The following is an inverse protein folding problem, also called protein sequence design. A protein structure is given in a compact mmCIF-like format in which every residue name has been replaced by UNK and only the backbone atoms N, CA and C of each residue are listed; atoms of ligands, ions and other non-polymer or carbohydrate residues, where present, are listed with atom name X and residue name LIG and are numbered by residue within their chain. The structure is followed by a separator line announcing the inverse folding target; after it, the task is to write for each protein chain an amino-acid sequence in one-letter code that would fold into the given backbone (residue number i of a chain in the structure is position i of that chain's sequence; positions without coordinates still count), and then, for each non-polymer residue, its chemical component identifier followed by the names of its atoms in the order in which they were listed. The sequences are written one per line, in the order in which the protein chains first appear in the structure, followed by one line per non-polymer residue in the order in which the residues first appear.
data_IF_888600422279
#
_entry.id   IF_888600422279
#
_cell.length_a   1.000
_cell.length_b   1.000
_cell.length_c   1.000
_cell.angle_alpha   90.00
_cell.angle_beta   90.00
_cell.angle_gamma   90.00
#
_symmetry.space_group_name_H-M   'P 1'
#
loop_
_entity.id
_entity.type
_entity.pdbx_description
1 polymer ?
#
# COMPACT_ATOMS: atom_id res chain seq x y z
N UNK A 1 -13.14 -4.89 -35.48
CA UNK A 1 -12.20 -6.29 -34.81
C UNK A 1 -10.85 -6.86 -35.85
N UNK A 2 -9.79 -6.02 -35.63
CA UNK A 2 -8.37 -5.87 -36.45
C UNK A 2 -7.43 -6.66 -35.63
N UNK A 3 -7.20 -8.13 -35.30
CA UNK A 3 -6.42 -8.62 -34.81
C UNK A 3 -5.49 -8.28 -33.97
N UNK A 4 -5.95 -8.76 -33.12
CA UNK A 4 -4.34 -8.90 -31.99
C UNK A 4 -3.87 -10.39 -32.59
N UNK A 5 -3.37 -10.02 -33.99
CA UNK A 5 -2.34 -11.00 -34.61
C UNK A 5 -0.62 -10.74 -34.54
N UNK A 6 0.06 -11.53 -33.15
CA UNK A 6 1.37 -10.94 -33.74
C UNK A 6 2.14 -10.46 -32.30
N UNK A 7 1.45 -9.95 -31.40
CA UNK A 7 1.93 -9.41 -30.11
C UNK A 7 2.09 -10.74 -29.43
N UNK A 8 3.71 -10.56 -29.02
CA UNK A 8 4.66 -12.05 -27.72
C UNK A 8 4.23 -11.46 -26.94
N UNK A 9 3.59 -12.17 -25.58
CA UNK A 9 2.57 -11.70 -24.44
C UNK A 9 4.34 -11.48 -23.49
N UNK A 10 5.43 -11.78 -23.98
CA UNK A 10 6.26 -11.71 -23.01
C UNK A 10 7.44 -10.25 -23.51
N UNK A 11 7.20 -10.02 -24.70
CA UNK A 11 7.45 -8.22 -24.97
C UNK A 11 6.32 -7.47 -24.85
N UNK A 12 5.19 -7.64 -24.18
CA UNK A 12 4.34 -6.88 -23.94
C UNK A 12 4.86 -6.21 -22.79
N UNK A 13 4.51 -7.50 -21.73
CA UNK A 13 5.12 -7.48 -20.73
C UNK A 13 6.24 -6.82 -20.52
N UNK A 14 7.04 -6.79 -21.08
CA UNK A 14 8.46 -6.35 -20.64
C UNK A 14 8.43 -5.07 -20.91
N UNK A 15 7.72 -4.13 -22.02
CA UNK A 15 7.50 -2.98 -22.52
C UNK A 15 6.67 -2.39 -21.41
N UNK A 16 5.48 -3.19 -20.80
CA UNK A 16 4.72 -2.58 -19.62
C UNK A 16 5.42 -2.26 -18.08
N UNK A 17 6.22 -3.18 -18.08
CA UNK A 17 6.94 -3.16 -16.83
C UNK A 17 8.13 -2.14 -16.84
N UNK A 18 8.66 -1.95 -18.07
CA UNK A 18 9.54 -0.84 -18.50
C UNK A 18 9.10 0.25 -18.15
N UNK A 19 7.49 0.73 -18.65
CA UNK A 19 6.79 1.93 -18.64
C UNK A 19 6.69 1.86 -17.23
N UNK A 20 6.88 1.55 -16.54
CA UNK A 20 6.15 1.73 -15.10
C UNK A 20 7.53 2.31 -14.17
N UNK A 21 8.70 1.37 -14.26
CA UNK A 21 9.66 1.69 -14.03
C UNK A 21 10.28 3.39 -14.43
N UNK A 22 9.80 3.48 -15.68
CA UNK A 22 10.60 4.92 -16.40
C UNK A 22 9.55 5.87 -15.62
N UNK A 23 7.88 5.80 -15.59
CA UNK A 23 7.42 6.83 -14.80
C UNK A 23 7.66 6.26 -13.13
N UNK A 24 8.57 5.98 -12.74
CA UNK A 24 9.29 6.01 -10.94
C UNK A 24 8.84 4.73 -10.43
N UNK A 25 8.08 3.86 -10.63
CA UNK A 25 7.78 2.49 -10.02
C UNK A 25 9.57 2.26 -9.29
N UNK A 26 9.64 1.19 -8.57
CA UNK A 26 10.65 0.62 -8.16
C UNK A 26 10.35 -0.80 -8.66
N UNK A 27 9.67 -1.26 -8.57
CA UNK A 27 9.27 -2.55 -9.19
C UNK A 27 7.71 -2.88 -9.71
N UNK A 28 7.63 -3.36 -10.31
CA UNK A 28 6.52 -4.00 -11.21
C UNK A 28 6.54 -5.37 -11.45
N UNK A 29 5.52 -6.15 -11.55
CA UNK A 29 5.14 -7.12 -12.19
C UNK A 29 3.69 -7.85 -12.45
N UNK A 30 3.33 -9.30 -12.62
CA UNK A 30 2.20 -9.53 -13.23
C UNK A 30 1.44 -10.43 -12.03
N UNK A 31 0.66 -10.20 -11.63
CA UNK A 31 0.03 -11.44 -10.82
C UNK A 31 -0.35 -12.64 -11.74
N UNK A 32 -0.62 -13.86 -11.28
CA UNK A 32 -1.79 -14.77 -11.63
C UNK A 32 -2.74 -14.43 -11.19
N UNK A 33 -3.52 -13.63 -12.46
CA UNK A 33 -4.84 -13.94 -12.09
C UNK A 33 -5.60 -14.78 -11.32
N UNK A 34 -5.62 -16.31 -11.70
CA UNK A 34 -6.33 -17.57 -11.10
C UNK A 34 -5.95 -17.58 -9.51
N UNK A 35 -4.60 -17.15 -9.52
CA UNK A 35 -4.64 -17.27 -7.73
C UNK A 35 -5.30 -15.90 -7.44
N UNK A 36 -5.57 -14.82 -7.68
CA UNK A 36 -6.44 -14.21 -7.04
C UNK A 36 -7.60 -14.12 -7.14
N UNK A 37 -8.31 -14.72 -8.71
CA UNK A 37 -9.54 -15.21 -8.50
C UNK A 37 -10.00 -15.90 -7.16
N UNK A 38 -9.17 -17.14 -6.64
CA UNK A 38 -9.42 -18.19 -5.93
C UNK A 38 -9.40 -17.39 -4.46
N UNK A 39 -7.92 -16.58 -4.02
CA UNK A 39 -8.14 -15.84 -2.43
C UNK A 39 -8.90 -14.42 -2.48
N UNK A 40 -9.28 -14.07 -3.37
CA UNK A 40 -10.00 -12.85 -3.29
C UNK A 40 -11.60 -12.95 -2.95
N UNK A 41 -12.31 -12.29 -1.85
CA UNK A 41 -13.62 -12.95 -1.53
C UNK A 41 -14.19 -12.21 -3.09
N UNK A 42 -15.71 -12.82 -2.94
CA UNK A 42 -16.71 -12.35 -4.26
C UNK A 42 -16.50 -11.25 -4.06
N UNK A 43 -17.22 -9.95 -4.81
CA UNK A 43 -17.72 -8.85 -5.05
C UNK A 43 -15.65 -8.09 -4.99
N UNK A 44 -14.66 -8.87 -4.61
CA UNK A 44 -13.24 -8.05 -4.25
C UNK A 44 -12.34 -8.75 -5.57
N UNK A 45 -12.75 -9.80 -6.87
CA UNK A 45 -11.93 -10.54 -7.50
C UNK A 45 -11.79 -9.39 -8.83
N UNK A 46 -10.46 -9.35 -9.33
CA UNK A 46 -10.11 -8.78 -10.46
C UNK A 46 -11.41 -8.77 -11.60
N UNK A 47 -12.49 -10.20 -11.70
CA UNK A 47 -13.05 -9.81 -12.97
C UNK A 47 -14.60 -9.20 -12.16
N UNK A 48 -14.27 -9.47 -11.19
CA UNK A 48 -16.00 -8.64 -10.45
C UNK A 48 -15.69 -7.30 -10.87
N UNK A 49 -14.35 -6.02 -11.30
CA UNK A 49 -14.31 -5.01 -11.64
C UNK A 49 -14.30 -4.94 -13.44
N UNK A 50 -13.33 -6.13 -13.84
CA UNK A 50 -13.40 -6.33 -15.21
C UNK A 50 -13.46 -7.44 -15.57
N UNK A 51 -14.77 -7.98 -15.95
CA UNK A 51 -15.35 -9.77 -16.12
C UNK A 51 -14.18 -10.25 -16.98
N UNK A 52 -13.62 -9.66 -18.14
CA UNK A 52 -12.93 -10.32 -19.57
C UNK A 52 -11.49 -9.72 -18.90
N UNK A 53 -10.88 -9.37 -17.66
CA UNK A 53 -9.80 -9.40 -16.95
C UNK A 53 -8.73 -10.76 -17.44
N UNK A 54 -8.09 -10.56 -17.93
CA UNK A 54 -6.58 -11.81 -18.43
C UNK A 54 -5.53 -11.43 -17.56
N UNK A 55 -5.00 -10.73 -16.90
CA UNK A 55 -3.65 -9.95 -16.43
C UNK A 55 -3.95 -9.01 -15.22
N UNK A 56 -3.14 -9.02 -14.31
CA UNK A 56 -3.07 -7.94 -13.22
C UNK A 56 -1.42 -7.40 -13.51
N UNK A 57 -1.54 -6.59 -13.59
CA UNK A 57 -0.40 -5.80 -13.51
C UNK A 57 -0.05 -4.78 -11.87
N UNK A 58 0.72 -5.22 -10.99
CA UNK A 58 1.18 -4.70 -9.58
C UNK A 58 2.51 -3.43 -9.80
N UNK A 59 2.55 -2.80 -9.67
CA UNK A 59 3.75 -1.78 -8.88
C UNK A 59 3.81 -1.27 -8.08
N UNK A 60 5.15 -0.95 -7.19
CA UNK A 60 5.27 -0.46 -6.17
C UNK A 60 5.93 0.92 -5.77
N UNK A 61 5.98 2.08 -5.56
CA UNK A 61 6.76 3.47 -5.42
C UNK A 61 7.46 2.83 -4.23
N UNK A 62 8.52 3.64 -3.88
CA UNK A 62 9.28 4.20 -2.76
C UNK A 62 8.48 4.56 -1.46
N UNK A 63 8.32 4.10 -0.42
CA UNK A 63 7.72 4.77 0.76
C UNK A 63 8.52 6.10 1.51
N UNK A 64 8.99 6.00 2.57
CA UNK A 64 9.90 7.17 2.81
C UNK A 64 10.80 7.65 3.17
N UNK A 65 11.25 8.78 2.68
CA UNK A 65 13.26 9.18 3.28
C UNK A 65 13.37 9.07 4.29
N UNK A 66 15.26 9.09 3.80
CA UNK A 66 15.32 8.69 5.44
C UNK A 66 15.40 10.02 6.66
N UNK A 67 15.06 11.10 5.48
CA UNK A 67 14.68 12.28 6.37
C UNK A 67 13.52 12.48 6.69
N UNK A 68 12.37 11.60 6.34
CA UNK A 68 10.86 11.15 6.60
C UNK A 68 11.14 10.44 7.69
N UNK A 69 11.32 9.55 8.13
CA UNK A 69 11.88 8.47 8.84
C UNK A 69 12.38 8.67 10.59
N UNK A 70 13.16 9.90 10.14
CA UNK A 70 13.42 10.86 11.25
C UNK A 70 12.81 12.18 12.21
N UNK A 71 11.97 12.52 11.29
CA UNK A 71 10.96 13.53 11.54
C UNK A 71 9.70 12.62 13.06
N UNK A 72 9.49 13.60 14.04
CA UNK A 72 8.56 13.10 15.41
C UNK A 72 7.25 12.31 14.39
N UNK A 73 6.51 11.39 15.30
CA UNK A 73 5.22 11.06 14.85
C UNK A 73 4.09 11.87 14.18
N UNK A 74 4.11 13.06 14.93
CA UNK A 74 3.35 14.07 14.20
C UNK A 74 3.46 14.69 13.39
N UNK A 75 4.81 14.95 12.40
CA UNK A 75 4.93 15.25 11.17
C UNK A 75 4.98 14.20 10.19
N UNK A 76 5.80 12.57 10.45
CA UNK A 76 5.45 11.93 9.85
C UNK A 76 3.82 11.39 9.13
N UNK A 77 3.00 11.45 9.74
CA UNK A 77 1.31 11.32 9.80
C UNK A 77 1.33 12.28 8.00
N UNK A 78 2.04 13.32 7.55
CA UNK A 78 1.90 14.11 6.68
C UNK A 78 3.26 13.75 5.91
N UNK A 79 3.55 13.00 5.70
CA UNK A 79 4.90 12.34 5.03
C UNK A 79 4.32 11.25 3.99
N UNK A 80 3.30 10.53 5.16
CA UNK A 80 2.94 8.92 4.53
C UNK A 80 2.29 8.92 3.54
N UNK A 81 1.85 10.16 2.99
CA UNK A 81 1.24 9.67 1.74
C UNK A 81 1.56 9.70 0.50
N UNK A 82 2.68 9.03 -0.32
CA UNK A 82 3.03 8.64 -1.13
C UNK A 82 2.38 7.79 -2.55
N UNK A 83 1.61 7.10 -2.08
CA UNK A 83 0.28 6.47 -2.83
C UNK A 83 0.01 7.12 -4.03
N UNK A 84 -0.50 8.26 -4.17
CA UNK A 84 -0.90 9.12 -5.39
C UNK A 84 0.50 8.92 -6.69
N UNK A 85 1.37 8.73 -6.09
CA UNK A 85 2.95 8.56 -7.30
C UNK A 85 2.14 7.16 -7.72
N UNK A 86 2.08 6.07 -7.25
CA UNK A 86 1.52 4.55 -7.71
C UNK A 86 0.12 4.69 -8.31
N UNK A 87 -0.86 5.48 -8.05
CA UNK A 87 -1.65 5.70 -8.82
C UNK A 87 -1.68 6.57 -9.84
N UNK A 88 -0.64 7.23 -9.79
CA UNK A 88 -0.34 8.32 -11.28
C UNK A 88 -0.15 7.49 -12.59
N UNK A 89 0.93 6.51 -11.92
CA UNK A 89 1.97 5.22 -12.56
C UNK A 89 0.87 4.06 -13.18
N UNK A 90 0.09 3.80 -12.16
CA UNK A 90 -0.95 2.78 -13.07
C UNK A 90 -2.31 3.89 -13.59
N UNK A 91 -2.85 4.77 -13.39
CA UNK A 91 -3.66 5.63 -14.48
C UNK A 91 -2.40 5.83 -16.04
N UNK A 92 -1.87 6.37 -15.99
CA UNK A 92 -0.93 6.64 -17.43
C UNK A 92 -0.38 5.60 -18.04
N UNK A 93 -0.30 4.27 -17.27
CA UNK A 93 0.00 2.47 -17.64
C UNK A 93 -1.35 2.12 -18.53
N UNK A 94 -3.02 2.25 -17.77
CA UNK A 94 -4.01 1.55 -18.25
C UNK A 94 -3.98 2.53 -19.93
N UNK A 95 -3.71 3.48 -19.97
CA UNK A 95 -3.91 4.35 -21.12
C UNK A 95 -2.77 3.89 -22.52
N UNK A 96 -1.72 3.76 -21.62
CA UNK A 96 -0.48 3.08 -22.22
C UNK A 96 -0.64 1.53 -23.28
N UNK A 97 -1.42 0.85 -22.20
CA UNK A 97 -1.86 -0.39 -22.48
C UNK A 97 -2.79 -0.31 -23.96
N UNK A 98 -3.70 0.63 -23.16
CA UNK A 98 -4.33 1.06 -24.97
C UNK A 98 -4.02 1.17 -25.94
N UNK A 99 -3.33 2.31 -25.66
CA UNK A 99 -3.29 3.09 -26.81
C UNK A 99 -1.96 2.25 -27.51
N UNK A 100 -1.09 1.23 -26.84
CA UNK A 100 0.37 0.65 -27.83
C UNK A 100 -0.25 -0.91 -27.94
N UNK A 101 -1.08 -1.16 -27.16
CA UNK A 101 -1.44 -2.68 -27.23
C UNK A 101 -2.90 -3.08 -28.12
N UNK A 102 -4.11 -2.32 -28.37
CA UNK A 102 -5.18 -2.17 -28.44
C UNK A 102 -5.57 -3.04 -27.40
N UNK A 103 -5.73 -2.98 -26.27
CA UNK A 103 -6.08 -3.76 -25.51
C UNK A 103 -7.20 -3.12 -24.43
N UNK A 104 -8.16 -3.44 -23.73
CA UNK A 104 -8.93 -2.96 -22.81
C UNK A 104 -8.33 -2.79 -21.37
N UNK A 105 -8.16 -1.64 -20.92
CA UNK A 105 -7.22 -1.55 -19.50
C UNK A 105 -7.08 -0.90 -18.41
N UNK A 106 -8.09 -1.19 -17.02
CA UNK A 106 -8.25 -0.18 -16.29
C UNK A 106 -6.96 0.11 -15.05
N UNK A 107 -7.15 0.86 -14.12
CA UNK A 107 -6.43 1.09 -12.93
C UNK A 107 -7.27 0.96 -11.90
N UNK A 108 -6.58 0.22 -10.66
CA UNK A 108 -7.46 -0.05 -9.90
C UNK A 108 -7.91 0.90 -9.02
N UNK A 109 -9.10 1.61 -8.55
CA UNK A 109 -9.12 2.84 -8.44
C UNK A 109 -8.90 3.16 -6.85
N UNK A 110 -8.47 4.40 -5.88
CA UNK A 110 -8.32 4.47 -5.05
C UNK A 110 -9.07 4.63 -3.74
N UNK A 111 -10.57 4.18 -4.18
CA UNK A 111 -11.43 4.27 -3.50
C UNK A 111 -11.72 2.96 -3.12
N UNK A 112 -13.10 3.84 -1.33
CA UNK A 112 -13.73 2.90 -1.14
C UNK A 112 -14.83 2.27 -1.54
N UNK A 113 -14.99 0.69 -1.13
CA UNK A 113 -16.37 0.13 -1.64
C UNK A 113 -17.57 0.80 -0.50
N UNK A 114 -18.58 1.74 -1.35
CA UNK A 114 -19.78 2.02 -0.04
C UNK A 114 -20.37 1.18 0.52
N UNK A 115 -20.86 -0.14 0.08
CA UNK A 115 -21.48 -1.53 0.28
C UNK A 115 -21.12 -2.12 1.33
N UNK A 116 -19.96 -1.94 1.01
CA UNK A 116 -18.58 -2.84 1.67
C UNK A 116 -18.11 -2.07 3.25
N UNK A 117 -18.66 -1.15 3.13
CA UNK A 117 -18.21 0.09 4.73
C UNK A 117 -17.07 0.94 4.37
N UNK A 118 -17.04 1.71 5.07
CA UNK A 118 -16.07 2.95 5.09
C UNK A 118 -14.55 2.93 4.84
N UNK A 119 -14.20 1.34 5.21
CA UNK A 119 -12.89 0.74 5.51
C UNK A 119 -12.11 -0.51 4.54
N UNK A 120 -13.55 -0.78 3.70
CA UNK A 120 -13.20 -2.02 2.77
C UNK A 120 -12.75 -1.60 1.12
N UNK A 121 -11.67 -1.61 0.63
CA UNK A 121 -11.14 -1.19 -0.95
C UNK A 121 -11.77 -1.98 -1.63
N UNK A 122 -11.72 -1.73 -2.94
CA UNK A 122 -12.42 -2.80 -4.16
C UNK A 122 -11.83 -4.15 -4.59
N UNK A 123 -10.30 -3.46 -4.06
CA UNK A 123 -9.47 -5.03 -4.06
C UNK A 123 -8.65 -4.65 -3.54
N UNK A 124 -7.88 -5.49 -2.99
CA UNK A 124 -6.63 -6.04 -2.23
C UNK A 124 -5.31 -5.50 -3.45
N UNK A 125 -5.32 -3.95 -3.10
CA UNK A 125 -3.53 -4.14 -3.90
C UNK A 125 -2.84 -4.75 -2.55
N UNK A 126 -2.55 -5.07 -2.08
CA UNK A 126 -1.81 -6.20 -0.90
C UNK A 126 -1.59 -7.50 -1.64
N UNK A 127 -2.97 -8.36 -1.90
CA UNK A 127 -2.56 -9.43 -2.42
C UNK A 127 -2.14 -9.40 -3.90
N UNK A 128 -2.29 -8.39 -4.87
CA UNK A 128 -2.06 -8.06 -6.44
C UNK A 128 -0.87 -8.26 -5.89
N UNK A 129 0.30 -7.45 -4.88
CA UNK A 129 1.30 -6.96 -4.85
C UNK A 129 2.24 -8.45 -4.78
N UNK A 130 1.91 -9.07 -4.02
CA UNK A 130 2.11 -10.40 -3.18
C UNK A 130 2.28 -11.30 -4.20
N UNK A 131 1.20 -11.54 -5.06
CA UNK A 131 0.80 -12.61 -5.68
C UNK A 131 1.84 -12.47 -7.25
N UNK A 132 2.24 -10.98 -7.09
CA UNK A 132 3.06 -10.56 -8.44
C UNK A 132 4.50 -10.59 -8.07
N UNK A 133 4.90 -11.11 -6.67
CA UNK A 133 6.34 -11.03 -6.13
C UNK A 133 6.76 -9.80 -6.03
N UNK A 134 6.15 -9.12 -5.56
CA UNK A 134 7.04 -7.21 -5.37
C UNK A 134 6.74 -7.33 -3.70
N UNK A 135 6.92 -8.04 -3.34
CA UNK A 135 6.69 -8.09 -1.27
C UNK A 135 5.67 -9.44 -0.90
N UNK A 136 6.22 -9.66 0.58
CA UNK A 136 5.60 -10.75 1.54
C UNK A 136 4.72 -10.11 2.80
N UNK A 137 3.54 -10.62 3.44
CA UNK A 137 3.07 -9.86 4.61
C UNK A 137 4.13 -9.86 5.82
N UNK A 138 3.83 -8.68 6.48
CA UNK A 138 4.32 -8.77 7.49
C UNK A 138 3.63 -8.36 8.90
N UNK A 139 4.53 -9.07 9.96
CA UNK A 139 3.78 -9.02 11.06
C UNK A 139 3.40 -7.08 11.57
N UNK A 140 3.56 -6.31 10.74
CA UNK A 140 3.06 -5.31 10.75
C UNK A 140 2.01 -4.91 9.92
N UNK A 141 1.18 -5.78 10.37
CA UNK A 141 -0.84 -5.74 10.07
C UNK A 141 -0.68 -5.87 8.57
N UNK A 142 -0.11 -6.99 7.84
CA UNK A 142 -0.04 -7.55 6.50
C UNK A 142 0.23 -6.28 6.03
N UNK A 143 1.38 -5.37 5.97
CA UNK A 143 2.24 -4.03 5.25
C UNK A 143 3.27 -5.32 4.46
N UNK A 144 3.24 -5.12 3.12
CA UNK A 144 3.86 -5.96 2.29
C UNK A 144 5.37 -5.19 2.39
N UNK A 145 6.50 -6.15 2.90
CA UNK A 145 7.57 -5.73 2.63
C UNK A 145 8.82 -6.73 1.33
N UNK A 146 9.44 -5.84 0.87
CA UNK A 146 9.80 -5.85 -0.54
C UNK A 146 11.67 -6.00 0.26
N UNK A 147 12.28 -7.03 -0.49
CA UNK A 147 13.70 -7.51 0.45
C UNK A 147 14.72 -6.24 0.22
N UNK A 148 14.42 -5.82 -0.95
CA UNK A 148 15.59 -5.06 -1.15
C UNK A 148 14.89 -3.36 -0.80
N UNK A 149 13.75 -3.09 -1.17
CA UNK A 149 13.37 -1.56 -1.09
C UNK A 149 12.40 -1.47 0.88
N UNK A 150 12.50 -2.26 0.93
CA UNK A 150 11.39 -2.47 2.42
C UNK A 150 10.29 -1.73 2.05
N UNK A 151 9.82 -0.51 2.57
CA UNK A 151 8.48 -0.15 2.59
C UNK A 151 8.14 0.48 1.34
N UNK A 152 7.01 -0.41 0.70
CA UNK A 152 6.24 0.35 -0.36
C UNK A 152 5.22 0.67 -0.67
N UNK A 153 3.96 1.49 -1.20
CA UNK A 153 2.47 1.68 -1.92
C UNK A 153 3.14 0.85 -3.23
N UNK A 154 1.77 0.72 -3.25
CA UNK A 154 1.30 -0.34 -4.47
C UNK A 154 -0.32 0.42 -5.46
N UNK A 155 -0.20 -0.11 -6.24
CA UNK A 155 -1.41 0.17 -7.44
C UNK A 155 -1.35 -1.29 -8.64
N UNK A 156 -2.51 -0.87 -9.15
CA UNK A 156 -2.43 -2.07 -10.26
C UNK A 156 -3.60 -1.60 -11.15
N UNK A 157 -3.44 -2.41 -12.54
CA UNK A 157 -3.73 -2.62 -13.50
C UNK A 157 -4.26 -3.40 -14.26
N UNK A 158 -5.85 -3.46 -14.82
CA UNK A 158 -5.95 -5.10 -14.74
C UNK A 158 -6.12 -4.63 -16.50
N UNK A 159 -6.01 -5.79 -17.45
CA UNK A 159 -6.35 -6.01 -18.79
C UNK A 159 -7.01 -7.28 -19.07
N UNK A 160 -7.12 -6.78 -20.09
CA UNK A 160 -7.79 -8.38 -21.52
C UNK A 160 -6.81 -8.49 -21.80
N UNK A 161 -5.33 -7.59 -21.94
CA UNK A 161 -4.80 -8.71 -22.68
C UNK A 161 -4.11 -9.59 -21.82
N UNK A 162 -3.35 -10.74 -22.66
CA UNK A 162 -2.84 -11.70 -21.49
C UNK A 162 -1.38 -11.71 -21.65
N UNK A 163 -1.01 -11.52 -20.72
CA UNK A 163 0.47 -11.13 -19.85
C UNK A 163 1.00 -12.44 -18.96
N UNK A 164 2.29 -13.21 -19.11
CA UNK A 164 2.68 -14.69 -18.17
C UNK A 164 3.12 -13.77 -17.10
N UNK A 165 2.33 -14.55 -16.11
CA UNK A 165 2.29 -13.62 -14.81
C UNK A 165 3.95 -14.55 -14.27
N UNK A 166 4.18 -13.91 -13.07
CA UNK A 166 5.39 -13.66 -12.24
C UNK A 166 5.03 -14.29 -11.25
N UNK A 167 5.92 -15.01 -10.03
CA UNK A 167 5.73 -15.63 -8.95
C UNK A 167 6.21 -14.98 -7.50
N UNK A 168 5.05 -15.27 -6.85
CA UNK A 168 5.46 -14.39 -5.25
C UNK A 168 6.67 -14.87 -4.76
N UNK A 169 7.43 -14.26 -4.01
CA UNK A 169 8.88 -14.33 -3.76
C UNK A 169 8.58 -15.65 -2.48
N UNK A 170 10.11 -16.44 -3.07
CA UNK A 170 10.05 -17.75 -2.24
C UNK A 170 10.71 -17.49 -1.07
N UNK A 171 10.64 -16.05 -0.60
CA UNK A 171 11.01 -16.21 1.06
C UNK A 171 10.41 -14.69 1.49
N UNK A 172 9.69 -15.18 2.60
CA UNK A 172 9.07 -13.96 3.61
C UNK A 172 10.49 -13.22 4.20
N UNK A 173 10.47 -11.54 3.62
CA UNK A 173 11.62 -11.36 4.79
C UNK A 173 11.23 -11.10 5.87
N UNK A 174 10.07 -10.83 6.50
CA UNK A 174 9.29 -10.40 7.42
C UNK A 174 8.94 -12.35 8.41
N UNK A 175 9.99 -12.24 9.43
CA UNK A 175 10.50 -11.33 10.72
C UNK A 175 11.72 -11.26 10.03
N UNK A 176 12.23 -10.06 10.18
CA UNK A 176 13.66 -9.82 10.75
C UNK A 176 14.88 -10.78 11.13
N UNK A 177 16.03 -11.19 11.26
CA UNK A 177 16.68 -12.06 12.36
C UNK A 177 16.49 -11.10 13.80
N UNK A 178 16.75 -9.82 13.87
CA UNK A 178 16.30 -9.33 15.29
C UNK A 178 14.97 -8.66 15.61
N UNK A 179 13.96 -9.17 14.94
CA UNK A 179 12.59 -9.22 15.25
C UNK A 179 12.52 -10.72 16.23
N UNK A 180 12.55 -11.65 15.77
CA UNK A 180 12.72 -13.27 15.90
C UNK A 180 13.45 -13.19 17.15
N UNK A 181 14.78 -12.56 17.64
CA UNK A 181 15.46 -12.57 18.59
C UNK A 181 14.54 -12.07 19.62
N UNK A 182 14.26 -10.68 19.46
CA UNK A 182 13.41 -10.23 20.64
C UNK A 182 12.12 -10.78 20.68
N UNK A 183 11.48 -11.52 19.69
CA UNK A 183 10.28 -12.52 20.01
C UNK A 183 10.74 -13.33 20.73
N UNK A 184 11.72 -13.88 20.91
CA UNK A 184 12.24 -15.18 21.88
C UNK A 184 12.19 -14.78 23.38
N UNK A 185 12.83 -13.64 23.30
CA UNK A 185 12.61 -13.34 24.69
C UNK A 185 11.33 -12.38 25.31
N UNK A 186 10.76 -11.94 24.58
CA UNK A 186 9.49 -11.22 24.97
C UNK A 186 8.02 -10.89 24.78
N UNK A 187 8.37 -12.24 24.13
CA UNK A 187 6.68 -12.86 23.32
C UNK A 187 6.00 -11.44 22.13
N UNK A 188 7.50 -10.77 21.93
CA UNK A 188 6.82 -9.43 21.09
C UNK A 188 7.78 -9.15 20.00
N UNK A 189 7.42 -8.69 18.44
CA UNK A 189 8.25 -7.71 17.84
C UNK A 189 8.26 -6.24 18.15
N UNK A 190 9.69 -5.64 17.59
CA UNK A 190 9.04 -4.27 17.56
C UNK A 190 7.30 -3.56 17.06
N UNK A 191 6.60 -3.70 16.03
CA UNK A 191 6.02 -3.42 15.46
C UNK A 191 5.10 -3.78 16.55
N UNK A 192 4.41 -4.54 17.05
CA UNK A 192 3.78 -5.11 18.27
C UNK A 192 3.79 -4.22 19.29
N UNK A 193 5.18 -4.31 20.18
CA UNK A 193 5.42 -3.45 20.93
C UNK A 193 5.17 -1.69 21.41
N UNK A 194 5.27 -2.02 19.84
CA UNK A 194 5.40 0.36 19.72
C UNK A 194 4.24 0.25 19.39
N UNK A 195 3.43 -0.42 18.64
CA UNK A 195 1.84 -0.09 18.47
C UNK A 195 0.85 0.80 19.58
N UNK A 196 0.74 2.17 19.20
CA UNK A 196 0.09 3.02 20.23
C UNK A 196 -0.78 2.11 20.44
N UNK A 197 -2.01 1.67 18.84
CA UNK A 197 -3.38 1.23 19.33
C UNK A 197 -3.20 -0.37 19.81
N UNK A 198 -2.41 -1.12 20.04
CA UNK A 198 -1.95 -2.31 20.92
C UNK A 198 -2.82 -3.43 19.31
N UNK A 199 -2.97 -2.69 17.96
CA UNK A 199 -3.83 -3.62 17.39
C UNK A 199 -3.05 -4.59 16.31
N UNK A 200 -2.23 -4.68 16.86
CA UNK A 200 -0.73 -5.98 16.13
C UNK A 200 -0.79 -7.28 16.91
N UNK A 201 -0.94 -8.01 16.25
CA UNK A 201 -0.74 -9.44 17.19
C UNK A 201 0.08 -10.88 16.00
N UNK A 202 0.82 -11.53 16.89
CA UNK A 202 1.30 -12.52 15.88
C UNK A 202 2.24 -13.34 16.25
N UNK A 203 2.67 -14.62 15.81
CA UNK A 203 3.55 -15.68 16.59
C UNK A 203 4.89 -15.28 15.33
N UNK A 204 5.90 -15.84 15.66
CA UNK A 204 7.24 -16.53 15.40
C UNK A 204 7.07 -17.88 15.89
N UNK A 205 7.33 -18.47 14.43
CA UNK A 205 7.41 -20.26 14.95
C UNK A 205 9.20 -20.19 15.51
N UNK A 206 9.60 -22.15 15.70
CA UNK A 206 11.04 -22.16 16.51
C UNK A 206 11.83 -21.74 15.05
N UNK A 207 11.53 -21.79 13.50
CA UNK A 207 12.26 -21.73 12.63
C UNK A 207 12.66 -19.96 12.55
N UNK A 208 11.81 -19.36 13.39
CA UNK A 208 12.10 -17.79 12.96
C UNK A 208 11.29 -16.77 12.44
N UNK A 209 10.29 -17.78 11.27
CA UNK A 209 9.17 -17.57 10.83
C UNK A 209 8.08 -16.82 10.99
N UNK A 210 6.98 -16.66 10.16
CA UNK A 210 5.97 -15.31 10.35
C UNK A 210 4.98 -16.63 10.85
N UNK A 211 4.02 -16.90 11.36
CA UNK A 211 3.32 -18.38 12.10
C UNK A 211 1.72 -17.82 12.04
N UNK A 212 1.73 -16.84 12.22
CA UNK A 212 0.50 -16.15 12.58
C UNK A 212 0.63 -14.68 12.77
N UNK A 213 -0.69 -13.96 12.19
CA UNK A 213 -0.54 -12.17 11.78
C UNK A 213 -2.16 -11.73 12.41
N UNK A 214 -2.46 -11.27 13.30
CA UNK A 214 -4.10 -10.78 13.51
C UNK A 214 -3.65 -9.16 13.47
N UNK A 215 -4.27 -8.34 13.17
CA UNK A 215 -4.61 -7.26 12.77
C UNK A 215 -5.85 -6.58 13.02
N UNK A 216 -6.08 -5.91 13.95
CA UNK A 216 -7.69 -5.29 14.92
C UNK A 216 -7.40 -4.22 13.87
N UNK A 217 -8.05 -3.92 12.85
CA UNK A 217 -8.26 -3.10 12.02
C UNK A 217 -9.21 -1.79 12.37
N UNK A 218 -10.03 -2.14 13.37
CA UNK A 218 -10.69 -0.87 14.15
C UNK A 218 -9.89 -0.37 15.06
N UNK A 219 -9.01 -0.64 15.42
CA UNK A 219 -8.43 -0.07 16.75
C UNK A 219 -7.45 0.54 16.21
N UNK A 220 -6.52 0.36 14.92
CA UNK A 220 -5.99 1.05 14.23
C UNK A 220 -6.39 2.44 13.44
N UNK A 221 -7.97 2.16 12.95
CA UNK A 221 -8.34 3.69 12.18
C UNK A 221 -8.95 4.30 13.53
N UNK A 222 -9.00 3.84 14.68
CA UNK A 222 -9.10 5.62 15.50
C UNK A 222 -8.09 6.33 15.83
N UNK A 223 -6.36 5.67 15.38
CA UNK A 223 -5.66 6.80 15.06
C UNK A 223 -4.85 7.14 13.45
N UNK A 224 -5.68 6.07 12.03
CA UNK A 224 -5.43 6.70 11.25
C UNK A 224 -6.10 7.13 10.24
N UNK A 225 -7.57 6.98 10.76
CA UNK A 225 -8.38 7.19 9.87
C UNK A 225 -9.43 8.49 10.53
N UNK A 226 -8.70 9.86 10.95
CA UNK A 226 -9.10 10.73 11.21
C UNK A 226 -10.51 11.43 10.79
N UNK A 227 -11.48 10.67 9.79
CA UNK A 227 -12.73 11.27 9.24
C UNK A 227 -13.80 11.09 10.18
N UNK A 228 -13.51 9.72 10.58
CA UNK A 228 -14.35 9.07 11.88
C UNK A 228 -14.60 9.92 13.21
N UNK A 229 -13.68 11.19 12.84
CA UNK A 229 -14.35 12.37 14.61
C UNK A 229 -15.21 13.21 13.76
N UNK A 230 -15.97 13.07 12.47
CA UNK A 230 -16.36 13.98 11.69
C UNK A 230 -17.93 13.73 12.11
N UNK A 231 -18.58 12.57 12.10
CA UNK A 231 -19.67 12.38 12.79
C UNK A 231 -19.87 12.52 14.02
N UNK A 232 -19.07 13.03 15.08
CA UNK A 232 -19.24 13.12 16.36
C UNK A 232 -19.20 14.74 16.55
N UNK A 233 -18.05 15.31 15.59
CA UNK A 233 -18.36 16.96 15.63
C UNK A 233 -19.22 17.60 15.18
N UNK A 234 -19.87 16.67 14.08
CA UNK A 234 -21.57 17.47 13.57
C UNK A 234 -22.60 16.92 14.49
N UNK A 235 -22.43 16.43 15.46
CA UNK A 235 -23.38 15.81 16.27
C UNK A 235 -23.41 17.09 17.75
N UNK A 236 -21.68 17.17 17.81
CA UNK A 236 -21.91 18.03 19.02
C UNK A 236 -22.71 19.53 18.88
N UNK A 237 -22.03 19.80 17.58
CA UNK A 237 -22.13 21.20 16.89
C UNK A 237 -23.86 21.28 16.95
N UNK A 238 -24.54 20.24 16.55
CA UNK A 238 -26.21 20.04 16.21
C UNK A 238 -26.84 20.05 17.76
N UNK A 239 -26.34 19.80 18.91
CA UNK A 239 -26.60 19.61 20.23
C UNK A 239 -26.42 20.73 20.96
N UNK A 240 -25.57 21.82 20.41
CA UNK A 240 -25.33 22.92 21.39
C UNK A 240 -26.07 23.87 21.42
N UNK A 241 -26.55 24.43 22.49
CA UNK A 241 -27.53 25.21 22.69
C UNK A 241 -27.03 26.87 22.55
N UNK A 242 -25.92 27.13 22.48
CA UNK A 242 -25.64 28.43 21.98
C UNK A 242 -24.53 28.58 20.75
N UNK A 243 -25.43 29.70 20.33
CA UNK A 243 -24.07 29.81 18.91
C UNK A 243 -22.18 29.87 19.30
N UNK A 244 -21.94 30.27 20.39
CA UNK A 244 -20.17 30.01 20.76
C UNK A 244 -19.62 29.10 20.85
N UNK A 245 -21.02 27.77 21.89
CA UNK A 245 -20.32 26.40 21.78
C UNK A 245 -20.45 25.65 20.54
N UNK A 246 -21.36 26.34 19.65
CA UNK A 246 -21.64 25.58 18.00
C UNK A 246 -20.02 26.13 17.68
N UNK A 247 -19.93 27.37 17.84
CA UNK A 247 -18.88 27.56 16.83
C UNK A 247 -17.48 27.15 17.24
N UNK A 248 -16.87 26.42 18.53
CA UNK A 248 -16.04 26.01 19.33
C UNK A 248 -16.55 24.39 18.63
N UNK A 249 -17.17 24.04 18.33
CA UNK A 249 -17.55 22.15 17.57
C UNK A 249 -17.61 22.38 16.74
N UNK A 250 -17.52 23.27 16.26
CA UNK A 250 -16.88 23.52 14.09
C UNK A 250 -15.58 23.58 13.71
N UNK A 251 -15.53 24.83 14.74
CA UNK A 251 -13.96 25.44 14.21
C UNK A 251 -12.99 25.54 15.17
N UNK A 252 -13.32 24.85 16.75
CA UNK A 252 -11.87 24.86 17.06
C UNK A 252 -10.81 24.39 16.35
N UNK A 253 -8.92 25.30 16.49
CA UNK A 253 -8.06 24.94 15.57
C UNK A 253 -7.82 23.08 15.26
N UNK A 254 -8.25 22.33 15.92
CA UNK A 254 -7.97 21.04 15.62
C UNK A 254 -8.86 20.50 15.04
N UNK A 255 -10.25 21.15 14.95
CA UNK A 255 -11.30 20.50 14.46
C UNK A 255 -11.60 21.32 12.97
N UNK A 256 -11.08 22.65 12.82
CA UNK A 256 -10.65 23.54 11.79
C UNK A 256 -9.55 22.61 10.69
N UNK A 257 -9.03 21.91 11.20
CA UNK A 257 -7.98 20.91 10.61
C UNK A 257 -8.90 20.00 10.19
N UNK A 258 -9.80 19.30 10.20
CA UNK A 258 -10.73 18.36 9.18
C UNK A 258 -11.12 18.68 8.12
N UNK A 259 -12.19 20.07 8.17
CA UNK A 259 -12.48 21.31 7.29
C UNK A 259 -11.10 21.30 6.25
N UNK A 260 -9.89 21.53 6.29
CA UNK A 260 -8.73 22.25 5.50
C UNK A 260 -8.74 20.79 4.79
N UNK A 261 -8.78 19.64 5.74
CA UNK A 261 -8.18 18.27 5.01
C UNK A 261 -9.36 17.45 3.90
N UNK A 262 -10.68 18.10 4.45
CA UNK A 262 -11.55 17.29 3.52
C UNK A 262 -12.07 18.38 2.12
N UNK A 263 -11.93 19.57 2.52
CA UNK A 263 -12.06 20.68 1.34
C UNK A 263 -11.22 20.62 0.18
N UNK A 264 -9.70 20.50 0.28
CA UNK A 264 -8.75 20.13 -0.39
C UNK A 264 -8.26 18.42 -0.69
N UNK A 265 -9.52 17.86 -0.79
CA UNK A 265 -9.07 16.41 -0.86
C UNK A 265 -8.14 15.39 -0.32
N UNK A 266 -7.27 15.74 1.01
CA UNK A 266 -5.85 15.41 1.09
C UNK A 266 -5.85 14.30 1.78
N UNK A 267 -5.29 13.45 1.02
CA UNK A 267 -4.92 11.88 1.61
C UNK A 267 -4.21 12.11 3.11
N UNK A 268 -4.52 13.70 3.64
CA UNK A 268 -3.93 13.41 5.03
C UNK A 268 -4.94 13.44 6.04
N UNK A 269 -6.34 12.69 5.81
CA UNK A 269 -7.37 11.69 6.45
C UNK A 269 -7.04 10.48 6.52
N UNK A 270 -6.07 9.47 6.18
CA UNK A 270 -5.66 8.35 5.61
C UNK A 270 -4.71 8.12 6.44
N UNK A 271 -4.59 6.64 6.83
CA UNK A 271 -3.22 5.87 7.03
C UNK A 271 -2.13 7.12 8.17
N UNK A 272 -2.44 7.73 9.22
CA UNK A 272 -1.59 8.69 9.74
C UNK A 272 -1.08 8.46 10.91
N UNK A 273 -0.52 7.03 10.89
CA UNK A 273 0.28 6.22 12.09
C UNK A 273 1.33 5.79 11.31
N UNK A 274 2.94 5.90 11.10
CA UNK A 274 3.15 4.75 10.87
C UNK A 274 4.29 4.58 11.97
N UNK A 275 4.16 4.25 13.25
CA UNK A 275 4.92 3.89 14.60
C UNK A 275 5.24 2.15 13.83
N UNK A 276 4.44 1.56 13.43
CA UNK A 276 4.70 0.02 13.00
C UNK A 276 5.79 -0.29 12.36
N UNK A 277 5.99 0.74 11.16
CA UNK A 277 6.88 0.60 9.95
C UNK A 277 8.12 1.14 10.35
N UNK A 278 8.02 2.74 11.23
CA UNK A 278 9.19 3.48 11.48
C UNK A 278 10.27 2.28 12.73
N UNK A 279 9.82 1.32 13.04
CA UNK A 279 10.33 0.78 13.98
C UNK A 279 10.97 -0.79 13.31
N UNK A 280 10.37 -0.84 11.98
CA UNK A 280 10.63 -2.42 11.04
C UNK A 280 12.27 -1.95 10.70
N UNK A 281 12.99 -3.05 10.94
CA UNK A 281 14.39 -3.23 10.31
C UNK A 281 14.52 -2.98 8.80
N UNK A 282 13.37 -3.76 7.89
CA UNK A 282 12.99 -4.30 6.57
C UNK A 282 12.87 -2.86 6.26
N UNK A 283 11.84 -2.12 6.49
CA UNK A 283 11.04 -0.95 6.01
C UNK A 283 12.76 0.18 5.82
N UNK A 284 13.04 0.08 7.13
CA UNK A 284 13.46 1.20 7.09
C UNK A 284 15.52 0.94 6.85
N UNK A 285 15.33 -0.14 6.73
CA UNK A 285 17.01 -0.68 6.42
C UNK A 285 17.66 -1.71 5.65
N UNK A 286 16.37 -2.01 4.64
CA UNK A 286 16.58 -2.93 3.55
C UNK A 286 17.43 -2.13 2.43
N UNK A 287 18.36 -3.12 1.77
CA UNK A 287 19.57 -2.54 1.02
C UNK A 287 19.16 -1.50 0.06
N UNK A 288 18.23 -0.94 -0.61
CA UNK A 288 17.59 0.01 -0.95
C UNK A 288 16.57 1.02 -0.57
N UNK A 289 16.25 0.74 0.65
CA UNK A 289 15.34 1.34 1.18
C UNK A 289 15.56 3.07 1.72
N UNK A 290 16.87 3.57 1.84
CA UNK A 290 17.68 4.47 1.94
C UNK A 290 18.10 4.75 0.28
N UNK A 291 17.06 6.25 -0.04
CA UNK A 291 16.97 6.79 -1.52
C UNK A 291 18.72 7.46 -1.35
N UNK A 292 19.26 7.65 -0.24
CA UNK A 292 20.64 7.95 -0.68
C UNK A 292 21.37 6.79 -1.02
N UNK A 293 21.79 5.76 -0.29
CA UNK A 293 21.78 4.24 -0.57
C UNK A 293 21.79 4.01 -1.52
N UNK A 294 21.01 4.23 -2.31
CA UNK A 294 20.16 3.44 -3.58
C UNK A 294 20.91 4.30 -4.49
N UNK A 295 20.68 5.64 -4.63
CA UNK A 295 21.46 6.74 -5.26
C UNK A 295 23.24 6.10 -5.85
N UNK A 296 24.10 5.99 -4.64
CA UNK A 296 25.44 5.86 -4.69
C UNK A 296 25.27 4.26 -5.41
N UNK A 297 24.26 3.10 -5.00
CA UNK A 297 24.49 1.75 -5.89
C UNK A 297 24.34 2.10 -7.11
N UNK A 298 23.36 3.12 -7.40
CA UNK A 298 23.44 3.53 -9.04
C UNK A 298 24.07 4.14 -9.50
N UNK A 299 25.19 4.85 -9.01
CA UNK A 299 26.15 5.84 -9.54
C UNK A 299 27.47 4.51 -9.92
N UNK A 300 27.41 3.46 -8.47
CA UNK A 300 28.31 3.13 -9.34
C UNK A 300 27.83 1.88 -10.13
N UNK A 301 27.59 1.75 -10.93
CA UNK A 301 26.91 1.11 -11.67
C UNK A 301 27.55 1.83 -13.24
N UNK A 302 27.24 2.89 -13.58
CA UNK A 302 27.71 3.85 -14.55
C UNK A 302 29.18 3.72 -14.75
N UNK A 303 29.99 3.35 -13.82
CA UNK A 303 31.61 3.63 -13.67
C UNK A 303 32.66 2.38 -13.97
N UNK A 304 31.81 1.29 -14.69
CA UNK A 304 32.49 0.07 -14.86
C UNK A 304 32.67 -0.47 -16.54
#
# INVERSE_FOLDING_TARGET
MTGAMGLDPHEAKAQILEYCKRKGALVAGVADIEALQRIAPPGHRPRDMLPRAKSVIALGVGGQTRGAWAVPAKALGFFGSTEGRAYKIAYGCAFYIEHKFQAPAIYCPPDMDPESGSRVPFQSLKLHAEVAGLGARSLAGDILLHPEFGYMYFASVFTELELPPDRPLAENPCPAPSCADLYRKSGRTPCMKFCPAQCLHGRVDEAGRQAEMRYEMAKCAELTQQYEAVPQMLREALDADDPADRERALFDPNNSQYWYKMSVGSGGLLAQCFECMRVCPIATKAPLADPIQRAAALGGKTGG
#
